data_IF_773846054788
#
_entry.id   IF_773846054788
#
_cell.length_a   1.000
_cell.length_b   1.000
_cell.length_c   1.000
_cell.angle_alpha   90.00
_cell.angle_beta   90.00
_cell.angle_gamma   90.00
#
_symmetry.space_group_name_H-M   'P 1'
#
loop_
_entity.id
_entity.type
_entity.pdbx_description
1 polymer ?
#
# COMPACT_ATOMS: atom_id res chain seq x y z
N UNK A 1 9.30 -18.10 15.86
CA UNK A 1 8.17 -17.45 15.27
C UNK A 1 7.13 -17.46 16.35
N UNK A 2 6.27 -16.48 16.42
CA UNK A 2 4.57 -17.04 16.95
C UNK A 2 4.36 -17.49 15.66
N UNK A 3 3.51 -18.60 16.84
CA UNK A 3 2.42 -19.18 15.90
C UNK A 3 0.67 -19.42 16.48
N UNK A 4 0.55 -19.13 15.62
CA UNK A 4 -1.50 -18.45 16.14
C UNK A 4 -2.28 -19.81 15.37
N UNK A 5 -3.20 -20.14 16.42
CA UNK A 5 -4.45 -20.78 16.35
C UNK A 5 -5.67 -20.44 16.53
N UNK A 6 -6.12 -20.27 14.94
CA UNK A 6 -7.64 -19.24 15.02
C UNK A 6 -8.54 -20.65 14.91
N UNK A 7 -9.36 -20.96 15.91
CA UNK A 7 -10.18 -22.11 16.43
C UNK A 7 -11.59 -21.43 15.61
N UNK A 8 -12.65 -22.60 16.01
CA UNK A 8 -14.24 -22.38 15.15
C UNK A 8 -14.51 -20.98 14.03
N UNK A 9 -13.49 -21.14 13.48
CA UNK A 9 -13.87 -19.90 12.09
C UNK A 9 -14.38 -20.39 11.00
N UNK A 10 -15.67 -19.49 10.64
CA UNK A 10 -16.09 -19.81 9.02
C UNK A 10 -14.93 -19.59 8.42
N UNK A 11 -14.87 -20.57 7.75
CA UNK A 11 -13.67 -20.71 6.35
C UNK A 11 -14.60 -21.06 5.07
N UNK A 12 -15.03 -20.14 3.90
CA UNK A 12 -15.86 -20.54 3.13
C UNK A 12 -16.95 -21.55 3.20
N UNK A 13 -18.07 -20.90 4.11
CA UNK A 13 -18.92 -21.78 4.87
C UNK A 13 -18.70 -23.17 5.36
N UNK A 14 -17.50 -23.34 5.34
CA UNK A 14 -16.89 -24.21 6.73
C UNK A 14 -16.40 -23.91 7.78
N UNK A 15 -17.00 -24.55 8.70
CA UNK A 15 -16.43 -24.40 10.44
C UNK A 15 -15.21 -25.17 10.30
N UNK A 16 -13.70 -24.21 10.45
CA UNK A 16 -12.54 -25.08 10.51
C UNK A 16 -11.67 -23.96 11.75
N UNK A 17 -10.67 -24.78 11.88
CA UNK A 17 -9.47 -24.37 12.83
C UNK A 17 -8.39 -23.68 11.56
N UNK A 18 -7.74 -22.80 11.96
CA UNK A 18 -7.03 -21.95 11.19
C UNK A 18 -5.43 -22.09 11.28
N UNK A 19 -4.42 -22.87 10.93
CA UNK A 19 -3.10 -22.85 11.59
C UNK A 19 -2.32 -21.84 10.69
N UNK A 20 -1.59 -20.72 11.79
CA UNK A 20 -0.23 -19.86 11.13
C UNK A 20 0.85 -19.99 12.02
N UNK A 21 1.70 -20.20 11.59
CA UNK A 21 3.51 -19.62 11.52
C UNK A 21 4.05 -18.84 11.05
N UNK A 22 4.59 -18.16 11.86
CA UNK A 22 5.25 -16.58 11.45
C UNK A 22 3.98 -15.94 10.12
N UNK A 23 4.34 -15.63 8.86
CA UNK A 23 3.54 -14.88 8.17
C UNK A 23 2.91 -15.97 7.49
N UNK A 24 2.57 -17.48 7.83
CA UNK A 24 2.21 -18.00 6.65
C UNK A 24 0.79 -18.87 7.27
N UNK A 25 -0.30 -18.90 7.21
CA UNK A 25 -1.14 -19.87 6.91
C UNK A 25 -0.46 -21.54 6.81
N UNK A 26 -0.15 -22.69 7.59
CA UNK A 26 0.37 -23.31 7.03
C UNK A 26 -0.93 -24.73 7.00
N UNK A 27 -2.19 -24.48 7.91
CA UNK A 27 -3.35 -25.82 7.61
C UNK A 27 -4.78 -24.75 7.61
N UNK A 28 -5.83 -25.16 6.85
CA UNK A 28 -6.92 -25.22 7.16
C UNK A 28 -7.55 -26.36 7.94
N UNK A 29 -8.18 -26.65 8.65
CA UNK A 29 -8.58 -27.83 9.16
C UNK A 29 -9.98 -27.81 9.46
N UNK A 30 -11.02 -28.42 8.78
CA UNK A 30 -12.57 -28.62 9.14
C UNK A 30 -12.51 -29.20 10.00
N UNK A 31 -13.70 -28.47 10.89
CA UNK A 31 -13.80 -29.37 12.44
C UNK A 31 -14.47 -30.44 11.81
N UNK A 32 -14.28 -31.50 12.93
CA UNK A 32 -15.16 -33.00 12.48
C UNK A 32 -14.32 -33.82 11.32
N UNK A 33 -13.34 -33.27 11.03
CA UNK A 33 -13.18 -33.80 9.31
C UNK A 33 -12.04 -35.24 10.23
N UNK A 34 -11.90 -35.97 9.55
CA UNK A 34 -10.83 -37.29 9.96
C UNK A 34 -9.45 -36.78 10.10
N UNK A 35 -8.75 -36.68 11.30
CA UNK A 35 -7.48 -36.40 11.38
C UNK A 35 -7.24 -34.77 12.13
N UNK A 36 -8.50 -34.14 12.28
CA UNK A 36 -8.80 -33.00 13.27
C UNK A 36 -8.15 -32.77 15.02
N UNK A 37 -8.54 -33.24 15.09
CA UNK A 37 -8.04 -34.41 16.53
C UNK A 37 -6.45 -33.92 16.89
N UNK A 38 -5.95 -34.84 15.67
CA UNK A 38 -4.41 -35.56 16.38
C UNK A 38 -3.59 -34.19 14.76
N UNK A 39 -4.34 -33.50 14.22
CA UNK A 39 -3.68 -32.09 13.75
C UNK A 39 -3.64 -30.90 14.94
N UNK A 40 -4.84 -30.83 15.48
CA UNK A 40 -4.83 -29.80 16.17
C UNK A 40 -4.20 -30.21 17.45
N UNK A 41 -3.16 -30.64 17.93
CA UNK A 41 -2.05 -31.07 18.86
C UNK A 41 -1.29 -30.31 19.04
N UNK A 42 -1.22 -28.89 19.85
CA UNK A 42 -0.66 -27.68 19.67
C UNK A 42 1.02 -27.62 20.07
N UNK A 43 1.64 -27.54 19.52
CA UNK A 43 2.93 -27.53 20.00
C UNK A 43 2.94 -26.44 21.20
N UNK A 44 3.92 -26.73 22.45
CA UNK A 44 3.70 -25.67 23.35
C UNK A 44 4.28 -24.12 22.60
N UNK A 45 3.45 -23.13 23.51
CA UNK A 45 4.26 -21.69 23.01
C UNK A 45 2.99 -21.33 21.57
N UNK A 46 1.98 -21.91 20.92
CA UNK A 46 0.89 -21.53 20.26
C UNK A 46 0.29 -20.61 20.75
N UNK A 47 -0.59 -19.11 20.46
CA UNK A 47 -1.32 -18.78 20.60
C UNK A 47 -2.68 -19.48 20.31
N UNK A 48 -3.48 -19.27 20.82
CA UNK A 48 -4.82 -20.19 20.75
C UNK A 48 -6.08 -18.79 21.09
N UNK A 49 -6.94 -18.72 19.91
CA UNK A 49 -8.00 -17.50 19.46
C UNK A 49 -9.11 -18.60 19.54
N UNK A 50 -10.51 -18.46 20.00
CA UNK A 50 -11.61 -18.67 19.99
C UNK A 50 -12.19 -17.42 18.58
N UNK A 51 -12.98 -18.09 17.57
CA UNK A 51 -12.90 -17.47 16.83
C UNK A 51 -14.41 -17.81 16.03
N UNK A 52 -15.47 -18.35 17.44
CA UNK A 52 -16.55 -18.79 17.23
C UNK A 52 -17.60 -17.64 16.60
N UNK A 53 -18.05 -17.43 15.68
CA UNK A 53 -18.98 -16.62 14.81
C UNK A 53 -18.69 -15.78 14.17
N UNK A 54 -17.26 -15.89 13.60
CA UNK A 54 -16.41 -14.96 13.16
C UNK A 54 -16.52 -16.00 11.35
N UNK A 55 -15.87 -14.92 10.62
CA UNK A 55 -15.77 -15.79 9.45
C UNK A 55 -14.52 -15.17 8.79
N UNK A 56 -13.29 -15.97 8.56
CA UNK A 56 -12.23 -15.88 8.14
C UNK A 56 -12.04 -15.34 6.31
N UNK A 57 -11.84 -13.84 5.49
CA UNK A 57 -11.48 -13.48 4.49
C UNK A 57 -10.63 -12.59 4.37
N UNK A 58 -9.78 -12.79 3.10
CA UNK A 58 -8.96 -12.20 2.33
C UNK A 58 -8.79 -11.01 3.07
N UNK A 59 -7.65 -10.52 3.61
CA UNK A 59 -7.51 -8.76 3.87
C UNK A 59 -7.98 -8.02 2.39
N UNK A 60 -8.51 -6.70 2.70
CA UNK A 60 -8.70 -5.50 1.96
C UNK A 60 -7.32 -5.53 1.10
N UNK A 61 -7.59 -4.52 -0.25
CA UNK A 61 -6.67 -3.94 -0.76
C UNK A 61 -6.78 -3.03 -1.01
N UNK A 62 -6.22 -1.79 -0.82
CA UNK A 62 -6.37 -0.45 -0.81
C UNK A 62 -5.69 -0.21 -2.22
N UNK A 63 -6.05 -0.20 -3.35
CA UNK A 63 -5.78 -0.21 -4.91
C UNK A 63 -4.78 1.70 -5.20
N UNK A 64 -5.22 2.42 -4.56
CA UNK A 64 -5.02 3.87 -4.50
C UNK A 64 -4.84 4.59 -3.13
N UNK A 65 -3.83 5.23 -2.87
CA UNK A 65 -3.68 5.98 -1.73
C UNK A 65 -2.68 7.08 -1.88
N UNK A 66 -2.90 8.36 -1.29
CA UNK A 66 -1.71 9.14 -0.59
C UNK A 66 -1.45 9.51 0.52
N UNK A 67 -0.86 7.81 1.15
CA UNK A 67 -1.01 7.69 2.44
C UNK A 67 -0.57 9.15 3.86
N UNK A 68 0.38 9.60 3.12
CA UNK A 68 0.98 10.65 4.05
C UNK A 68 0.16 11.49 4.37
N UNK A 69 -0.64 11.97 2.97
CA UNK A 69 -1.48 13.25 3.36
C UNK A 69 -2.77 12.56 4.33
N UNK A 70 -2.91 11.48 4.93
CA UNK A 70 -4.00 11.62 6.12
C UNK A 70 -3.48 12.97 7.31
N UNK A 71 -2.47 13.32 7.37
CA UNK A 71 -1.75 14.27 7.65
C UNK A 71 -2.66 15.49 7.70
N UNK A 72 -2.73 15.92 6.41
CA UNK A 72 -3.60 16.73 5.80
C UNK A 72 -5.28 16.99 5.89
N UNK A 73 -5.67 16.26 6.10
CA UNK A 73 -7.20 15.85 7.02
C UNK A 73 -7.43 17.14 7.02
N UNK A 74 -8.78 17.60 6.87
CA UNK A 74 -9.49 19.04 7.27
C UNK A 74 -8.88 20.54 7.05
N UNK A 75 -7.85 20.46 5.92
CA UNK A 75 -7.24 21.51 6.28
C UNK A 75 -7.69 22.43 4.64
N UNK A 76 -8.49 21.97 3.89
CA UNK A 76 -9.28 22.53 2.87
C UNK A 76 -10.62 21.38 2.89
N UNK A 77 -11.99 21.89 2.84
CA UNK A 77 -12.97 21.69 2.63
C UNK A 77 -14.04 22.65 1.95
N UNK A 78 -15.20 21.91 1.09
CA UNK A 78 -16.09 23.10 0.85
C UNK A 78 -15.77 23.73 -0.57
N UNK A 79 -14.80 23.93 -0.90
CA UNK A 79 -14.33 23.73 -2.35
C UNK A 79 -14.24 23.08 -3.29
N UNK A 80 -14.02 24.15 -4.53
CA UNK A 80 -13.82 23.15 -6.05
C UNK A 80 -12.70 22.78 -6.30
N UNK A 81 -12.11 21.60 -6.50
CA UNK A 81 -11.01 20.63 -7.38
C UNK A 81 -9.75 21.42 -7.42
N UNK A 82 -10.18 22.58 -8.61
CA UNK A 82 -9.03 23.57 -8.56
C UNK A 82 -8.38 24.29 -7.53
N UNK A 83 -9.17 24.57 -6.49
CA UNK A 83 -8.65 25.58 -5.58
C UNK A 83 -7.95 24.44 -4.60
N UNK A 84 -8.70 23.31 -4.29
CA UNK A 84 -8.39 22.18 -3.42
C UNK A 84 -6.56 21.55 -3.90
N UNK A 85 -6.63 21.60 -5.14
CA UNK A 85 -5.15 20.51 -5.91
C UNK A 85 -4.28 22.04 -5.16
N UNK A 86 -4.75 22.65 -5.74
CA UNK A 86 -3.10 24.59 -5.95
C UNK A 86 -3.18 24.21 -4.44
N UNK A 87 -3.89 24.23 -3.50
CA UNK A 87 -4.09 24.52 -2.22
C UNK A 87 -3.12 23.08 -1.03
N UNK A 88 -3.16 22.04 -1.47
CA UNK A 88 -2.87 21.08 -1.49
C UNK A 88 -1.03 21.20 -1.84
N UNK A 89 -1.00 21.16 -3.21
CA UNK A 89 0.54 21.46 -3.99
C UNK A 89 1.27 22.61 -3.00
N UNK A 90 0.77 23.46 -2.94
CA UNK A 90 1.06 24.73 -1.72
C UNK A 90 1.85 24.14 -0.53
N UNK A 91 0.78 23.38 0.15
CA UNK A 91 1.27 22.44 1.30
C UNK A 91 2.35 21.38 1.11
N UNK A 92 2.61 20.53 -0.31
CA UNK A 92 2.93 19.63 -0.27
C UNK A 92 4.81 19.92 -0.60
N UNK A 93 4.74 21.47 -1.39
CA UNK A 93 6.42 22.29 -1.09
C UNK A 93 7.28 21.84 0.13
N UNK A 94 6.54 21.86 1.65
CA UNK A 94 7.05 22.05 2.42
C UNK A 94 7.00 20.24 3.06
N UNK A 95 6.54 19.57 2.64
CA UNK A 95 6.28 18.54 3.30
C UNK A 95 7.95 17.46 3.43
N UNK A 96 8.49 17.09 3.84
CA UNK A 96 10.21 16.38 4.13
C UNK A 96 9.39 14.85 4.40
N UNK A 97 10.80 14.10 4.71
CA UNK A 97 10.95 12.63 4.99
C UNK A 97 10.15 12.53 6.32
N UNK A 98 9.95 13.30 7.24
CA UNK A 98 9.42 12.33 8.43
C UNK A 98 7.79 12.95 8.33
N UNK A 99 7.23 13.82 7.53
CA UNK A 99 6.02 14.24 7.69
C UNK A 99 5.10 13.06 6.22
N UNK A 100 6.37 12.48 5.66
CA UNK A 100 5.88 11.32 4.83
C UNK A 100 5.29 10.05 5.83
N UNK A 101 6.44 9.44 6.80
CA UNK A 101 7.18 8.68 7.62
C UNK A 101 5.41 8.69 8.94
N UNK A 102 5.19 9.87 8.88
CA UNK A 102 4.47 9.54 9.93
C UNK A 102 3.17 9.76 9.98
N UNK A 103 2.85 10.27 8.64
CA UNK A 103 1.63 10.09 7.99
C UNK A 103 1.58 9.08 7.40
N UNK A 104 2.22 8.45 6.64
CA UNK A 104 1.96 6.67 6.39
C UNK A 104 1.65 5.62 7.63
N UNK A 105 2.29 5.76 8.30
CA UNK A 105 2.25 5.33 10.09
C UNK A 105 0.57 5.57 10.28
N UNK A 106 -0.14 7.05 10.27
CA UNK A 106 -1.30 7.13 10.71
C UNK A 106 -2.49 6.45 9.70
N UNK A 107 -2.06 5.90 8.57
CA UNK A 107 -2.73 5.68 7.53
C UNK A 107 -2.74 4.01 7.36
N UNK A 108 -1.85 3.46 7.87
CA UNK A 108 -1.43 1.98 8.18
C UNK A 108 -2.40 1.64 9.64
N UNK A 109 -1.97 2.75 10.09
CA UNK A 109 -2.84 2.31 11.77
C UNK A 109 -4.33 2.18 10.91
N UNK A 110 -4.81 2.95 10.31
CA UNK A 110 -6.56 3.02 10.13
C UNK A 110 -6.93 1.96 8.98
N UNK A 111 -6.17 1.73 7.78
CA UNK A 111 -5.53 0.35 7.23
C UNK A 111 -6.10 -0.68 7.89
N UNK A 112 -5.32 -1.06 8.49
CA UNK A 112 -5.11 -2.32 9.55
C UNK A 112 -6.45 -2.00 10.60
N UNK A 113 -7.00 -1.31 11.37
CA UNK A 113 -8.11 -1.19 11.59
C UNK A 113 -9.38 -1.45 11.20
N UNK A 114 -9.10 -1.27 9.51
CA UNK A 114 -10.47 -2.09 9.07
C UNK A 114 -10.30 -3.03 7.80
N UNK A 115 -9.33 -3.58 8.31
CA UNK A 115 -8.89 -5.10 7.57
C UNK A 115 -8.20 -5.06 6.24
N UNK A 116 -7.71 -3.71 5.94
CA UNK A 116 -6.48 -3.48 4.44
C UNK A 116 -5.23 -4.09 5.25
N UNK A 117 -4.51 -4.68 4.07
CA UNK A 117 -3.66 -5.65 4.14
C UNK A 117 -2.56 -5.07 3.05
N UNK A 118 -3.19 -4.65 2.17
CA UNK A 118 -2.31 -4.23 1.17
C UNK A 118 -2.69 -2.60 0.78
N UNK A 119 -1.59 -2.14 0.39
CA UNK A 119 -2.01 -0.74 0.26
C UNK A 119 -0.76 -0.23 -1.59
N UNK A 120 -1.58 0.53 -2.32
CA UNK A 120 -0.86 0.91 -3.59
C UNK A 120 -0.71 2.23 -2.96
N UNK A 121 0.39 2.75 -2.75
CA UNK A 121 0.75 4.51 -2.88
C UNK A 121 1.24 5.45 -4.01
N UNK A 122 0.45 6.78 -4.21
CA UNK A 122 1.37 7.16 -5.06
C UNK A 122 2.01 8.19 -4.57
N UNK A 123 3.36 8.80 -4.14
CA UNK A 123 3.70 9.88 -2.87
C UNK A 123 5.12 9.55 -3.16
N UNK A 124 5.95 10.89 -2.69
CA UNK A 124 7.12 11.11 -2.38
C UNK A 124 7.92 10.44 -1.59
N UNK A 125 8.91 10.76 -1.59
CA UNK A 125 9.62 9.84 -0.16
C UNK A 125 9.69 8.36 0.07
N UNK A 126 9.46 7.54 -1.34
CA UNK A 126 9.22 6.09 -1.07
C UNK A 126 10.05 5.51 -0.38
N UNK A 127 11.26 5.86 0.51
CA UNK A 127 11.78 5.00 2.08
C UNK A 127 11.60 5.03 3.00
N UNK A 128 10.76 6.45 3.03
CA UNK A 128 10.30 6.87 4.34
C UNK A 128 8.93 5.98 4.32
N UNK A 129 8.40 6.13 3.57
CA UNK A 129 6.43 5.38 3.33
C UNK A 129 7.19 3.71 3.62
N UNK A 130 8.10 3.47 3.33
CA UNK A 130 8.33 1.92 2.95
C UNK A 130 8.75 1.56 4.66
N UNK A 131 9.68 2.19 5.28
CA UNK A 131 10.05 1.87 6.42
C UNK A 131 8.88 2.20 7.56
N UNK A 132 7.56 3.33 7.43
CA UNK A 132 6.55 2.88 7.91
C UNK A 132 5.80 2.06 8.03
N UNK A 133 5.68 1.46 6.92
CA UNK A 133 4.74 0.35 6.15
C UNK A 133 5.35 -1.07 6.81
N UNK A 134 6.99 -1.24 6.61
CA UNK A 134 7.53 -2.48 7.43
C UNK A 134 7.20 -2.43 9.09
N UNK A 135 7.40 -1.13 9.73
CA UNK A 135 7.29 -1.35 10.84
C UNK A 135 5.68 -1.27 11.23
N UNK A 136 4.82 -1.41 10.71
CA UNK A 136 3.38 -1.25 10.46
C UNK A 136 2.82 -2.73 10.32
N UNK A 137 3.52 -3.36 9.64
CA UNK A 137 3.47 -4.82 9.54
C UNK A 137 2.48 -5.31 8.31
N UNK A 138 2.50 -3.75 7.38
CA UNK A 138 1.25 -3.62 6.23
C UNK A 138 1.89 -3.64 5.18
N UNK A 139 1.60 -4.71 4.00
CA UNK A 139 2.38 -4.58 2.50
C UNK A 139 1.95 -3.47 2.02
N UNK A 140 3.14 -2.72 1.29
CA UNK A 140 3.44 -1.67 0.73
C UNK A 140 3.48 -2.17 -0.86
N UNK A 141 2.15 -0.86 -1.97
CA UNK A 141 2.96 -1.13 -3.18
C UNK A 141 3.46 0.63 -3.30
N UNK A 142 4.53 0.70 -3.59
CA UNK A 142 5.08 2.02 -3.46
C UNK A 142 5.25 3.07 -4.84
N UNK A 143 5.27 3.65 -5.41
CA UNK A 143 5.58 4.21 -6.84
C UNK A 143 5.60 5.59 -5.99
N UNK A 144 7.32 6.18 -6.92
CA UNK A 144 7.54 7.83 -7.19
C UNK A 144 6.12 8.02 -8.12
N UNK A 145 5.45 9.22 -7.53
CA UNK A 145 4.50 9.93 -7.99
C UNK A 145 5.39 11.03 -9.03
N UNK A 146 5.80 10.80 -10.26
CA UNK A 146 6.35 12.28 -11.41
C UNK A 146 5.13 13.00 -11.58
N UNK A 147 6.00 14.39 -11.83
CA UNK A 147 5.20 15.52 -12.33
C UNK A 147 6.07 16.73 -12.67
N UNK A 148 5.73 17.38 -13.77
CA UNK A 148 6.79 17.96 -14.27
C UNK A 148 6.33 19.30 -14.33
N UNK A 149 4.92 20.06 -14.22
CA UNK A 149 3.85 20.67 -15.04
C UNK A 149 4.52 21.40 -16.49
N UNK A 150 4.72 20.00 -17.03
CA UNK A 150 5.06 20.46 -18.72
C UNK A 150 6.37 21.25 -18.86
N UNK A 151 7.29 21.31 -17.57
CA UNK A 151 8.50 21.87 -17.86
C UNK A 151 9.55 20.99 -18.36
N UNK A 152 10.53 21.44 -19.12
CA UNK A 152 11.60 20.87 -19.47
C UNK A 152 12.70 20.22 -18.67
N UNK A 153 13.32 20.85 -18.14
CA UNK A 153 14.32 20.95 -17.08
C UNK A 153 13.35 19.90 -15.55
N UNK A 154 12.11 20.19 -15.11
CA UNK A 154 11.79 19.07 -13.96
C UNK A 154 11.62 17.87 -14.88
N UNK A 155 11.14 17.73 -16.38
CA UNK A 155 10.74 16.08 -16.90
C UNK A 155 12.24 15.52 -16.74
N UNK A 156 13.47 16.05 -16.56
CA UNK A 156 15.07 15.03 -16.72
C UNK A 156 15.02 14.64 -15.33
N UNK A 157 14.79 15.95 -14.61
CA UNK A 157 14.91 15.74 -12.94
C UNK A 157 14.09 14.85 -12.60
N UNK A 158 12.75 14.26 -12.78
CA UNK A 158 11.51 13.41 -12.53
C UNK A 158 12.17 11.98 -13.37
N UNK A 159 12.53 11.78 -14.58
CA UNK A 159 13.30 10.63 -14.79
C UNK A 159 14.10 10.29 -13.95
N UNK A 160 15.27 10.88 -13.46
CA UNK A 160 16.53 10.76 -12.54
C UNK A 160 16.31 10.10 -11.20
N UNK A 161 14.66 11.06 -10.94
CA UNK A 161 14.11 10.30 -9.49
C UNK A 161 13.03 8.91 -9.82
N UNK A 162 12.85 8.70 -10.42
CA UNK A 162 12.00 7.22 -11.05
C UNK A 162 12.76 6.67 -10.84
N UNK A 163 13.96 6.48 -12.06
CA UNK A 163 15.12 5.46 -11.78
C UNK A 163 15.89 5.76 -10.58
N UNK A 164 16.36 6.55 -9.66
CA UNK A 164 16.80 6.18 -8.17
C UNK A 164 15.40 5.29 -7.19
N UNK A 165 14.28 5.31 -7.29
CA UNK A 165 13.52 5.03 -6.57
C UNK A 165 13.38 3.92 -6.69
N UNK A 166 13.75 3.40 -7.97
CA UNK A 166 13.19 2.24 -8.62
C UNK A 166 14.49 1.05 -7.77
N UNK A 167 15.64 1.75 -8.31
CA UNK A 167 17.11 1.25 -7.86
C UNK A 167 16.74 0.94 -6.47
N UNK A 168 16.67 1.87 -5.47
CA UNK A 168 16.56 1.61 -4.40
C UNK A 168 15.47 0.75 -4.15
N UNK A 169 14.42 0.33 -4.71
CA UNK A 169 13.75 -0.45 -4.10
C UNK A 169 13.95 -1.73 -4.58
N UNK A 170 14.82 -2.28 -5.31
CA UNK A 170 15.52 -3.45 -5.68
C UNK A 170 16.53 -4.14 -4.63
N UNK A 171 17.07 -3.27 -3.87
CA UNK A 171 17.57 -3.47 -2.70
C UNK A 171 16.82 -3.85 -1.23
N UNK A 172 15.74 -3.59 -1.03
CA UNK A 172 14.98 -3.24 0.03
C UNK A 172 14.20 -4.94 0.15
N UNK A 173 13.92 -5.68 1.53
CA UNK A 173 13.91 -6.30 2.03
C UNK A 173 12.44 -6.31 2.61
N UNK A 174 11.39 -5.86 2.26
CA UNK A 174 10.35 -5.52 3.31
C UNK A 174 9.33 -6.02 3.09
N UNK A 175 8.90 -6.85 1.68
CA UNK A 175 8.34 -7.55 0.86
C UNK A 175 7.10 -7.18 0.41
N UNK A 176 7.27 -5.43 0.08
CA UNK A 176 6.50 -4.43 -0.98
C UNK A 176 7.01 -4.23 -2.13
N UNK A 177 6.29 -3.78 -3.23
CA UNK A 177 6.49 -4.08 -4.94
C UNK A 177 6.84 -2.70 -5.01
N UNK A 178 7.62 -2.09 -5.90
CA UNK A 178 8.04 -0.65 -6.85
C UNK A 178 6.93 -1.10 -7.54
N UNK A 179 6.02 0.30 -8.35
CA UNK A 179 5.52 0.95 -9.45
C UNK A 179 5.72 1.97 -9.94
N UNK A 180 5.48 2.05 -11.21
CA UNK A 180 5.67 3.39 -12.12
C UNK A 180 4.53 4.26 -11.95
N UNK A 181 4.74 5.69 -11.52
CA UNK A 181 3.48 6.39 -11.73
C UNK A 181 4.14 7.88 -12.31
N UNK A 182 2.95 8.86 -12.54
CA UNK A 182 3.15 9.63 -13.30
C UNK A 182 1.49 10.24 -12.34
N UNK A 183 1.58 11.69 -12.24
CA UNK A 183 0.32 12.25 -11.97
C UNK A 183 -0.67 12.23 -12.27
N UNK A 184 -0.92 13.32 -12.98
CA UNK A 184 -2.26 13.22 -14.33
C UNK A 184 -2.01 13.61 -15.67
N UNK A 185 -2.50 13.79 -16.48
CA UNK A 185 -2.78 14.49 -18.21
C UNK A 185 -2.52 15.95 -18.11
N UNK A 186 -3.27 16.38 -16.76
CA UNK A 186 -3.14 17.98 -17.06
C UNK A 186 -2.08 18.51 -16.30
N UNK A 187 -0.89 18.05 -15.41
CA UNK A 187 -0.09 18.36 -14.72
C UNK A 187 1.14 17.40 -15.15
N UNK A 188 1.43 16.64 -16.27
CA UNK A 188 2.70 15.93 -16.57
C UNK A 188 2.54 15.83 -17.99
N UNK A 189 4.14 16.04 -18.03
CA UNK A 189 4.25 16.36 -20.02
C UNK A 189 4.39 15.40 -20.97
N UNK A 190 3.55 15.30 -22.40
CA UNK A 190 3.64 14.04 -23.27
C UNK A 190 4.94 13.16 -23.44
N UNK A 191 6.25 13.98 -22.92
CA UNK A 191 6.96 13.28 -22.92
C UNK A 191 7.66 12.82 -21.81
N UNK A 192 7.34 13.11 -20.39
CA UNK A 192 7.33 12.51 -19.23
C UNK A 192 6.60 11.18 -19.38
N UNK A 193 5.42 11.07 -19.53
CA UNK A 193 4.46 10.20 -19.83
C UNK A 193 4.91 9.05 -20.40
N UNK A 194 5.44 9.51 -21.99
CA UNK A 194 6.05 8.54 -22.54
C UNK A 194 7.27 7.71 -22.37
N UNK A 195 7.92 8.38 -21.78
CA UNK A 195 8.93 7.77 -20.99
C UNK A 195 9.03 7.01 -19.80
N UNK A 196 7.88 7.23 -18.65
CA UNK A 196 7.95 6.22 -17.75
C UNK A 196 6.89 5.19 -18.54
N UNK A 197 6.23 5.43 -19.16
CA UNK A 197 5.27 4.13 -20.07
C UNK A 197 6.15 3.69 -20.51
N UNK A 198 7.44 3.51 -21.10
CA UNK A 198 8.48 2.91 -21.57
C UNK A 198 9.62 2.78 -20.58
N UNK A 199 9.39 3.12 -19.64
CA UNK A 199 10.54 2.38 -18.26
C UNK A 199 9.56 1.47 -17.86
N UNK A 200 8.46 1.88 -17.22
CA UNK A 200 7.32 0.49 -16.86
C UNK A 200 7.61 -0.59 -17.96
N UNK A 201 7.50 -0.53 -19.10
CA UNK A 201 7.47 -1.61 -20.33
C UNK A 201 9.01 -2.33 -19.75
N UNK A 202 10.29 -1.72 -19.71
CA UNK A 202 11.15 -2.51 -19.55
C UNK A 202 11.38 -2.98 -18.38
N UNK A 203 10.88 -2.59 -17.26
CA UNK A 203 11.18 -2.97 -16.23
C UNK A 203 10.16 -4.17 -15.65
N UNK A 204 8.85 -3.90 -16.61
CA UNK A 204 8.01 -5.13 -16.22
C UNK A 204 7.28 -4.71 -15.14
N UNK A 205 7.04 -3.30 -14.34
CA UNK A 205 6.11 -2.63 -13.87
C UNK A 205 5.04 -2.12 -14.04
N UNK A 206 3.97 -1.78 -13.17
CA UNK A 206 2.92 -1.80 -13.63
C UNK A 206 3.04 0.26 -13.39
N UNK A 207 1.55 0.81 -14.49
CA UNK A 207 1.80 2.31 -14.64
C UNK A 207 0.78 2.53 -13.28
N UNK A 208 0.66 3.48 -12.51
CA UNK A 208 -0.21 4.12 -11.68
C UNK A 208 -0.45 5.52 -12.23
N UNK A 209 -1.90 6.11 -12.37
CA UNK A 209 -1.91 7.11 -12.53
C UNK A 209 -3.65 7.79 -11.92
N UNK A 210 -3.65 9.41 -12.43
CA UNK A 210 -4.99 9.54 -12.11
C UNK A 210 -5.68 10.09 -13.48
N UNK A 211 -6.76 9.26 -13.59
CA UNK A 211 -7.25 9.57 -14.90
C UNK A 211 -8.71 9.71 -14.72
N UNK A 212 -9.22 10.13 -16.06
CA UNK A 212 -11.03 11.03 -16.00
C UNK A 212 -11.09 11.48 -14.03
N UNK A 213 -10.46 12.09 -13.75
CA UNK A 213 -10.78 13.12 -12.55
C UNK A 213 -11.40 13.82 -12.64
N UNK A 214 -11.83 14.84 -13.81
CA UNK A 214 -12.40 16.19 -14.01
C UNK A 214 -12.96 15.93 -15.16
N UNK A 215 -14.20 16.47 -15.78
CA UNK A 215 -14.69 16.95 -16.55
C UNK A 215 -13.81 17.82 -18.04
N UNK A 216 -13.07 18.76 -17.12
CA UNK A 216 -11.54 19.29 -18.04
C UNK A 216 -10.71 18.53 -18.27
N UNK A 217 -10.50 17.44 -17.88
CA UNK A 217 -9.35 16.60 -18.31
C UNK A 217 -9.89 15.86 -19.72
#
# INVERSE_FOLDING_TARGET
MTSILLKNINCNGILSDIYIEGSRIKRIMPVGSAGHEGECRIASGVEVMDCEGKTAMPGFINMHTHAAMSLMRGTEEDVVFSDWIQKIWEMEKSIDEEFVYWGTKVACLEMIKTGTTTFNDQYWYSPAARRASAEMGIRPVISYVALDHKDHEACELQKEKIAQAYENSLSMKDGGMFETAFHAIYSTSEELMLWVSDFAKKHNLKLHIHLSETEKE
#
